data_IF_529375516938
#
_entry.id   IF_529375516938
#
_cell.length_a   1.000
_cell.length_b   1.000
_cell.length_c   1.000
_cell.angle_alpha   90.00
_cell.angle_beta   90.00
_cell.angle_gamma   90.00
#
_symmetry.space_group_name_H-M   'P 1'
#
loop_
_entity.id
_entity.type
_entity.pdbx_description
1 polymer ?
#
# COMPACT_ATOMS: atom_id res chain seq x y z
N UNK A 1 10.72 -0.90 -10.27
CA UNK A 1 9.45 -1.32 -10.54
C UNK A 1 8.73 -0.33 -10.99
N UNK A 2 8.82 1.76 -10.55
CA UNK A 2 8.16 2.72 -11.34
C UNK A 2 8.34 2.63 -12.75
N UNK A 3 9.89 1.97 -13.06
CA UNK A 3 10.63 2.17 -14.10
C UNK A 3 9.69 0.63 -15.09
N UNK A 4 9.43 -0.09 -14.33
CA UNK A 4 8.66 -1.38 -14.57
C UNK A 4 7.26 -0.49 -15.44
N UNK A 5 6.55 -0.09 -14.18
CA UNK A 5 5.54 0.13 -14.76
C UNK A 5 5.26 1.42 -15.64
N UNK A 6 6.35 2.25 -16.09
CA UNK A 6 6.61 2.96 -17.13
C UNK A 6 6.63 2.39 -18.16
N UNK A 7 8.00 1.64 -18.27
CA UNK A 7 8.04 0.58 -19.53
C UNK A 7 6.72 -0.01 -20.05
N UNK A 8 5.70 -0.65 -19.59
CA UNK A 8 4.81 -1.32 -19.70
C UNK A 8 3.57 -0.34 -20.21
N UNK A 9 3.40 1.28 -19.40
CA UNK A 9 2.49 2.06 -20.08
C UNK A 9 2.93 2.44 -21.36
N UNK A 10 4.53 2.71 -21.73
CA UNK A 10 4.85 3.41 -22.98
C UNK A 10 4.39 1.54 -23.78
N UNK A 11 4.32 0.70 -23.62
CA UNK A 11 3.96 -0.05 -24.71
C UNK A 11 2.51 -0.23 -24.92
N UNK A 12 2.00 0.09 -24.28
CA UNK A 12 0.48 0.30 -23.95
C UNK A 12 0.12 1.42 -24.91
N UNK A 13 0.68 2.77 -24.85
CA UNK A 13 0.96 3.80 -25.70
C UNK A 13 0.84 3.34 -27.14
N UNK A 14 1.77 2.35 -27.77
CA UNK A 14 2.24 2.26 -29.05
C UNK A 14 1.21 1.27 -29.65
N UNK A 15 0.51 0.50 -28.69
CA UNK A 15 -0.57 -0.68 -28.44
C UNK A 15 -2.05 0.45 -28.86
N UNK A 16 -1.84 1.90 -28.36
CA UNK A 16 -3.17 2.95 -28.43
C UNK A 16 -2.93 3.36 -29.81
N UNK A 17 -1.66 4.11 -30.21
CA UNK A 17 -1.05 4.62 -30.91
C UNK A 17 -1.65 3.51 -32.28
N UNK A 18 -1.51 2.35 -32.77
CA UNK A 18 -1.80 1.55 -33.54
C UNK A 18 -3.50 1.58 -33.66
N UNK A 19 -4.01 1.20 -32.85
CA UNK A 19 -5.54 1.35 -32.39
C UNK A 19 -5.97 2.01 -33.00
N UNK A 20 -5.84 3.72 -32.91
CA UNK A 20 -6.32 4.98 -33.32
C UNK A 20 -6.04 4.61 -35.19
N UNK A 21 -4.77 4.41 -35.77
CA UNK A 21 -4.53 4.45 -36.83
C UNK A 21 -5.53 3.03 -37.39
N UNK A 22 -6.13 2.09 -36.65
CA UNK A 22 -6.77 1.07 -37.54
C UNK A 22 -8.46 1.60 -37.19
N UNK A 23 -8.25 3.04 -36.26
CA UNK A 23 -9.96 3.30 -36.25
C UNK A 23 -10.29 4.53 -37.15
N UNK A 24 -9.01 5.16 -37.36
CA UNK A 24 -9.15 5.98 -38.95
C UNK A 24 -9.10 5.38 -39.94
N UNK A 25 -8.32 4.70 -40.12
CA UNK A 25 -8.44 3.53 -41.19
C UNK A 25 -10.12 2.85 -41.88
N UNK A 26 -10.36 2.50 -40.37
CA UNK A 26 -11.92 2.09 -40.67
C UNK A 26 -12.91 2.98 -41.07
N UNK A 27 -12.50 4.31 -40.41
CA UNK A 27 -13.44 5.26 -40.71
C UNK A 27 -13.72 5.97 -42.10
N UNK A 28 -12.99 5.51 -42.52
CA UNK A 28 -12.83 5.67 -44.28
C UNK A 28 -14.48 5.03 -45.22
N UNK A 29 -15.02 5.72 -45.83
CA UNK A 29 -16.09 5.98 -46.31
C UNK A 29 -15.78 4.54 -47.87
N UNK A 30 -14.46 4.49 -48.39
CA UNK A 30 -14.72 3.68 -49.36
C UNK A 30 -14.33 2.05 -49.11
N UNK A 31 -14.12 1.45 -47.64
CA UNK A 31 -14.00 0.29 -47.00
C UNK A 31 -15.82 -0.61 -47.22
N UNK A 32 -15.63 -1.80 -47.11
CA UNK A 32 -16.55 -2.69 -47.32
C UNK A 32 -16.40 -3.01 -45.75
N UNK A 33 -18.06 -3.50 -45.15
CA UNK A 33 -18.26 -4.49 -43.95
C UNK A 33 -17.21 -5.30 -43.77
N UNK A 34 -16.43 -6.00 -45.06
CA UNK A 34 -15.51 -7.05 -44.89
C UNK A 34 -14.64 -6.71 -44.22
N UNK A 35 -14.03 -5.68 -45.22
CA UNK A 35 -12.60 -4.92 -44.91
C UNK A 35 -12.75 -4.43 -43.53
N UNK A 36 -13.61 -4.06 -43.12
CA UNK A 36 -13.95 -3.18 -41.35
C UNK A 36 -13.84 -4.38 -40.89
N UNK A 37 -14.54 -5.63 -40.95
CA UNK A 37 -14.44 -6.47 -39.95
C UNK A 37 -13.15 -7.58 -39.77
N UNK A 38 -12.04 -7.05 -40.65
CA UNK A 38 -10.85 -6.94 -40.98
C UNK A 38 -10.33 -6.52 -39.94
N UNK A 39 -10.58 -5.49 -39.94
CA UNK A 39 -9.53 -4.08 -39.12
C UNK A 39 -10.36 -4.30 -37.82
N UNK A 40 -11.35 -4.45 -37.46
CA UNK A 40 -12.04 -4.85 -36.07
C UNK A 40 -11.19 -6.23 -35.38
N UNK A 41 -11.56 -6.91 -36.01
CA UNK A 41 -10.30 -8.40 -35.57
C UNK A 41 -9.22 -8.29 -35.25
N UNK A 42 -7.98 -6.98 -35.71
CA UNK A 42 -7.08 -6.81 -35.29
C UNK A 42 -6.88 -5.72 -34.25
N UNK A 43 -7.94 -4.81 -34.38
CA UNK A 43 -8.26 -3.89 -33.10
C UNK A 43 -8.20 -4.79 -32.33
N UNK A 44 -9.60 -5.58 -31.84
CA UNK A 44 -9.44 -6.73 -30.52
C UNK A 44 -8.51 -7.27 -30.31
N UNK A 45 -7.70 -8.21 -31.37
CA UNK A 45 -6.26 -8.39 -30.70
C UNK A 45 -5.27 -7.23 -29.74
N UNK A 46 -5.52 -5.92 -30.30
CA UNK A 46 -5.06 -5.36 -29.84
C UNK A 46 -5.07 -4.74 -28.30
N UNK A 47 -6.30 -4.83 -28.34
CA UNK A 47 -7.43 -4.57 -26.83
C UNK A 47 -6.74 -5.67 -26.37
N UNK A 48 -6.90 -7.08 -26.69
CA UNK A 48 -6.43 -8.28 -25.59
C UNK A 48 -4.97 -7.78 -25.33
N UNK A 49 -3.92 -7.68 -26.39
CA UNK A 49 -2.67 -7.46 -26.32
C UNK A 49 -2.46 -6.01 -24.91
N UNK A 50 -3.42 -5.12 -25.03
CA UNK A 50 -3.15 -4.18 -23.63
C UNK A 50 -3.31 -5.02 -22.26
N UNK A 51 -4.51 -5.99 -22.55
CA UNK A 51 -5.03 -6.84 -21.02
C UNK A 51 -2.97 -7.67 -20.62
N UNK A 52 -3.14 -8.19 -21.32
CA UNK A 52 -1.67 -8.92 -21.98
C UNK A 52 -0.38 -8.34 -20.97
N UNK A 53 -0.28 -7.22 -21.60
CA UNK A 53 0.93 -6.11 -20.79
C UNK A 53 0.38 -5.64 -19.82
N UNK A 54 -0.82 -4.97 -18.92
CA UNK A 54 -1.79 -4.57 -18.05
C UNK A 54 -1.23 -5.83 -17.17
N UNK A 55 -1.24 -6.83 -17.57
CA UNK A 55 -1.53 -8.17 -16.38
C UNK A 55 -0.21 -8.88 -16.09
N UNK A 56 0.78 -9.29 -17.37
CA UNK A 56 2.21 -9.40 -16.73
C UNK A 56 3.11 -8.48 -16.05
N UNK A 57 2.52 -7.23 -16.34
CA UNK A 57 3.48 -6.09 -15.86
C UNK A 57 3.59 -6.20 -14.27
N UNK A 58 4.17 -6.60 -13.80
CA UNK A 58 4.26 -7.53 -11.81
C UNK A 58 5.85 -6.83 -11.47
N UNK A 59 5.80 -6.60 -10.05
CA UNK A 59 6.94 -6.45 -9.69
C UNK A 59 7.10 -7.13 -8.04
N UNK A 60 7.75 -8.10 -8.23
CA UNK A 60 7.60 -9.12 -6.51
C UNK A 60 6.06 -9.64 -6.12
N UNK A 61 5.85 -10.27 -7.55
CA UNK A 61 4.37 -10.57 -7.24
C UNK A 61 2.85 -9.91 -7.52
N UNK A 62 3.47 -8.60 -7.12
CA UNK A 62 2.34 -7.43 -7.24
C UNK A 62 2.15 -6.98 -8.30
N UNK A 63 0.97 -6.96 -9.40
CA UNK A 63 0.37 -6.08 -10.54
C UNK A 63 0.16 -4.70 -10.46
N UNK A 64 1.12 -4.22 -11.42
CA UNK A 64 1.31 -2.76 -11.46
C UNK A 64 0.55 -2.14 -12.05
N UNK A 65 0.40 -2.76 -13.23
CA UNK A 65 -0.53 -1.98 -14.04
C UNK A 65 -2.38 -2.38 -14.62
N UNK A 66 -2.46 -3.54 -14.29
CA UNK A 66 -4.11 -3.63 -14.17
C UNK A 66 -4.71 -3.52 -12.86
N UNK A 67 -4.37 -3.04 -11.86
CA UNK A 67 -4.76 -2.82 -10.71
C UNK A 67 -4.73 -4.20 -9.54
N UNK A 68 -4.27 -4.08 -8.74
CA UNK A 68 -4.71 -5.02 -7.69
C UNK A 68 -6.27 -5.78 -7.92
N UNK A 69 -6.30 -7.00 -7.97
CA UNK A 69 -7.61 -7.25 -7.67
C UNK A 69 -7.64 -7.22 -6.08
N UNK A 70 -8.39 -6.54 -5.43
CA UNK A 70 -8.89 -6.52 -4.22
C UNK A 70 -10.07 -6.83 -4.26
N UNK A 71 -10.63 -7.92 -3.66
CA UNK A 71 -12.47 -7.72 -3.11
C UNK A 71 -13.11 -6.73 -2.60
N UNK A 72 -13.93 -6.13 -2.93
CA UNK A 72 -14.45 -5.08 -1.95
C UNK A 72 -16.05 -5.17 -2.01
N UNK A 73 -16.63 -4.23 -1.38
CA UNK A 73 -17.92 -4.10 -1.33
C UNK A 73 -18.30 -3.09 -2.37
N UNK A 74 -19.34 -3.72 -3.46
CA UNK A 74 -20.04 -2.71 -3.76
C UNK A 74 -21.01 -1.44 -3.59
N UNK A 75 -20.86 -0.66 -3.77
CA UNK A 75 -21.38 0.35 -2.82
C UNK A 75 -22.99 1.11 -3.77
N UNK A 76 -23.09 0.50 -4.76
CA UNK A 76 -24.13 0.16 -5.83
C UNK A 76 -25.45 -0.74 -4.69
N UNK A 77 -24.69 -2.01 -4.29
CA UNK A 77 -25.60 -2.47 -3.30
C UNK A 77 -25.17 -3.10 -2.55
N UNK A 78 -25.09 -2.04 -1.46
CA UNK A 78 -25.34 -1.95 0.02
C UNK A 78 -26.08 -1.69 0.34
N UNK A 79 -26.71 -2.56 1.63
CA UNK A 79 -28.41 -2.89 2.35
C UNK A 79 -27.92 -1.14 3.43
N UNK A 80 -29.39 -0.93 3.47
CA UNK A 80 -29.74 0.48 4.17
C UNK A 80 -29.28 0.55 5.61
N UNK A 81 -28.79 -0.60 6.39
CA UNK A 81 -28.35 -1.06 7.09
C UNK A 81 -26.58 -1.02 7.54
N UNK A 82 -25.78 -1.02 6.44
CA UNK A 82 -24.82 -0.74 6.45
C UNK A 82 -23.95 0.62 6.40
N UNK A 83 -24.48 1.33 6.34
CA UNK A 83 -23.84 2.68 6.26
C UNK A 83 -22.93 3.13 7.67
N UNK A 84 -21.69 4.42 7.43
CA UNK A 84 -21.27 4.54 8.42
C UNK A 84 -22.27 5.40 9.32
N UNK A 85 -23.36 5.96 8.94
CA UNK A 85 -24.48 6.22 10.25
C UNK A 85 -25.35 4.83 11.30
N UNK A 86 -25.06 4.10 10.15
CA UNK A 86 -25.53 2.88 10.89
C UNK A 86 -24.44 2.44 12.14
N UNK A 87 -23.31 2.85 12.18
CA UNK A 87 -22.29 2.45 12.83
C UNK A 87 -21.18 1.47 12.01
N UNK A 88 -21.54 1.31 10.96
CA UNK A 88 -20.46 0.36 10.50
C UNK A 88 -19.19 1.68 9.54
N UNK A 89 -18.28 2.02 9.60
CA UNK A 89 -17.17 2.80 8.98
C UNK A 89 -16.57 2.16 8.01
N UNK A 90 -16.54 0.96 7.89
CA UNK A 90 -15.47 0.23 6.83
C UNK A 90 -15.55 -1.19 6.59
N UNK A 91 -15.24 -1.68 5.37
CA UNK A 91 -15.26 -2.95 5.22
C UNK A 91 -13.39 -3.42 4.46
N UNK A 92 -13.11 -4.09 5.08
CA UNK A 92 -11.75 -4.85 4.42
C UNK A 92 -12.01 -6.18 3.98
N UNK A 93 -11.66 -6.83 3.13
CA UNK A 93 -11.85 -8.24 2.28
C UNK A 93 -10.41 -8.51 1.57
N UNK A 94 -9.65 -9.33 2.79
CA UNK A 94 -8.71 -9.84 1.87
C UNK A 94 -8.61 -11.42 1.28
N UNK A 95 -7.82 -11.50 0.57
CA UNK A 95 -8.21 -12.30 -0.67
C UNK A 95 -8.03 -13.65 -0.40
N UNK A 96 -7.95 -14.11 0.46
CA UNK A 96 -7.63 -15.79 0.97
C UNK A 96 -8.73 -16.03 1.91
N UNK A 97 -10.10 -15.44 1.60
CA UNK A 97 -11.42 -16.02 2.50
C UNK A 97 -12.21 -16.80 1.50
N UNK A 98 -11.39 -17.43 -0.02
CA UNK A 98 -12.21 -18.27 -0.31
C UNK A 98 -13.70 -17.30 -1.05
N UNK A 99 -13.84 -15.84 -0.74
CA UNK A 99 -14.72 -15.12 -1.50
C UNK A 99 -14.30 -15.02 -3.35
N UNK A 100 -15.42 -14.49 -3.92
CA UNK A 100 -15.73 -14.56 -5.45
C UNK A 100 -16.71 -13.88 -5.61
N UNK A 101 -16.40 -13.24 -6.32
CA UNK A 101 -17.25 -11.51 -7.37
C UNK A 101 -18.23 -11.93 -7.62
N UNK A 102 -19.18 -11.50 -7.07
CA UNK A 102 -21.00 -11.72 -7.32
C UNK A 102 -21.58 -12.54 -5.86
N UNK A 103 -20.66 -12.83 -5.06
CA UNK A 103 -20.72 -13.12 -3.33
C UNK A 103 -21.56 -12.12 -2.64
N UNK A 104 -23.15 -12.69 -2.87
CA UNK A 104 -23.66 -11.72 -1.28
C UNK A 104 -23.66 -11.69 -0.15
N UNK A 105 -22.91 -11.20 0.62
CA UNK A 105 -22.99 -11.00 2.10
C UNK A 105 -23.47 -10.83 3.21
N UNK A 106 -24.57 -11.68 4.27
CA UNK A 106 -25.64 -10.92 4.94
C UNK A 106 -24.30 -10.69 6.36
N UNK A 107 -25.04 -9.71 7.20
CA UNK A 107 -24.58 -8.85 8.32
C UNK A 107 -25.35 -8.99 9.09
N UNK A 108 -25.45 -9.88 10.24
CA UNK A 108 -26.94 -9.97 11.42
C UNK A 108 -25.67 -9.67 12.70
N UNK A 109 -26.77 -9.25 13.52
CA UNK A 109 -26.53 -8.80 15.11
C UNK A 109 -27.43 -9.27 15.80
N UNK A 110 -27.20 -9.77 17.01
CA UNK A 110 -27.94 -10.57 17.71
C UNK A 110 -27.89 -10.03 19.38
N UNK A 111 -28.50 -8.54 19.61
CA UNK A 111 -28.37 -8.19 20.57
C UNK A 111 -28.25 -9.08 22.36
N UNK A 112 -29.35 -10.05 22.20
CA UNK A 112 -29.79 -10.47 23.16
C UNK A 112 -28.22 -11.37 23.73
N UNK A 113 -26.89 -11.77 23.12
CA UNK A 113 -25.74 -12.49 22.64
C UNK A 113 -24.84 -11.88 22.33
N UNK A 114 -24.57 -10.89 21.92
CA UNK A 114 -23.94 -9.20 21.27
C UNK A 114 -22.97 -9.81 20.55
N UNK A 115 -23.66 -10.59 20.10
CA UNK A 115 -23.08 -11.76 18.73
C UNK A 115 -23.53 -11.09 17.23
N UNK A 116 -22.59 -10.98 16.36
CA UNK A 116 -22.35 -10.02 14.75
C UNK A 116 -21.97 -11.36 14.18
N UNK A 117 -22.70 -11.99 13.10
CA UNK A 117 -22.55 -12.82 12.07
C UNK A 117 -22.80 -12.90 10.63
N UNK A 118 -21.39 -12.91 10.15
CA UNK A 118 -21.34 -12.89 8.94
C UNK A 118 -21.95 -14.46 8.01
N UNK A 119 -22.77 -14.39 6.72
CA UNK A 119 -22.62 -15.25 5.72
C UNK A 119 -23.05 -14.83 4.59
N UNK A 120 -22.07 -15.67 4.00
CA UNK A 120 -22.21 -15.87 2.50
C UNK A 120 -23.42 -16.33 2.54
N UNK A 121 -24.40 -15.60 1.26
CA UNK A 121 -25.85 -15.96 1.03
C UNK A 121 -25.55 -16.62 -0.25
N UNK A 122 -24.44 -16.77 -1.26
CA UNK A 122 -24.26 -17.41 -2.53
C UNK A 122 -24.06 -18.81 -2.41
N UNK A 123 -23.40 -19.39 -1.11
CA UNK A 123 -22.32 -20.43 -0.93
C UNK A 123 -23.13 -21.26 0.94
N UNK A 124 -23.98 -22.13 0.77
CA UNK A 124 -23.63 -22.88 1.88
C UNK A 124 -23.40 -23.50 2.83
N UNK A 125 -23.43 -23.24 4.16
CA UNK A 125 -22.21 -23.08 5.16
C UNK A 125 -20.99 -22.13 5.59
N UNK A 126 -20.84 -21.11 4.82
CA UNK A 126 -19.87 -20.22 4.59
C UNK A 126 -20.45 -18.86 5.45
N UNK A 127 -20.34 -19.00 6.65
CA UNK A 127 -20.90 -18.08 7.84
C UNK A 127 -19.58 -18.07 8.78
N UNK A 128 -19.39 -16.95 9.81
CA UNK A 128 -18.82 -16.85 10.87
C UNK A 128 -19.67 -15.55 11.72
N UNK A 129 -19.77 -16.73 13.08
CA UNK A 129 -20.02 -15.70 14.43
C UNK A 129 -18.90 -15.24 15.11
N UNK A 130 -19.10 -14.34 15.75
CA UNK A 130 -17.90 -13.67 16.49
C UNK A 130 -19.08 -12.89 17.44
N UNK A 131 -18.36 -12.99 18.49
CA UNK A 131 -19.10 -12.56 19.93
C UNK A 131 -18.06 -11.27 20.06
N UNK A 132 -19.08 -10.13 20.55
CA UNK A 132 -18.49 -9.11 20.40
C UNK A 132 -17.81 -8.32 21.63
N UNK A 133 -18.08 -8.98 23.39
CA UNK A 133 -17.92 -9.31 24.12
C UNK A 133 -16.32 -10.48 24.11
N UNK A 134 -16.51 -10.89 23.26
CA UNK A 134 -14.60 -12.03 23.57
C UNK A 134 -13.69 -11.20 22.79
N UNK A 135 -14.42 -9.94 22.30
CA UNK A 135 -13.23 -9.21 21.43
C UNK A 135 -13.41 -7.72 22.13
N UNK A 136 -13.77 -7.45 23.27
CA UNK A 136 -14.02 -6.06 24.60
C UNK A 136 -14.84 -5.21 23.80
N UNK A 137 -15.76 -5.34 22.82
CA UNK A 137 -16.50 -4.67 21.96
C UNK A 137 -17.58 -4.63 22.14
N UNK A 138 -17.59 -3.65 23.80
CA UNK A 138 -19.21 -3.31 24.27
C UNK A 138 -20.09 -2.51 24.29
N UNK A 139 -19.07 -1.60 23.80
CA UNK A 139 -19.79 0.36 24.03
C UNK A 139 -18.55 0.72 22.92
N UNK A 140 -18.94 1.88 22.42
CA UNK A 140 -18.08 3.00 21.21
C UNK A 140 -18.10 4.15 21.26
N UNK A 141 -17.84 4.34 22.25
CA UNK A 141 -18.05 6.34 22.12
C UNK A 141 -17.35 7.41 21.45
N UNK A 142 -17.16 8.56 20.94
CA UNK A 142 -16.83 9.66 20.55
C UNK A 142 -16.29 9.38 19.07
N UNK A 143 -14.92 8.92 19.04
CA UNK A 143 -13.92 8.50 17.81
C UNK A 143 -13.86 7.32 17.98
N UNK A 144 -14.11 6.55 18.74
CA UNK A 144 -13.74 4.93 18.85
C UNK A 144 -14.34 4.02 17.55
N UNK A 145 -13.24 3.60 17.45
CA UNK A 145 -13.96 2.54 16.40
C UNK A 145 -13.15 0.78 16.92
N UNK A 146 -14.10 -0.17 15.88
CA UNK A 146 -13.47 -1.46 16.92
C UNK A 146 -13.40 -2.32 15.34
N UNK A 147 -12.34 -3.16 15.19
CA UNK A 147 -12.47 -3.99 13.95
C UNK A 147 -13.05 -5.40 14.39
N UNK A 148 -13.45 -5.95 13.77
CA UNK A 148 -14.22 -7.70 14.01
C UNK A 148 -13.99 -8.00 12.92
N UNK A 149 -13.37 -8.80 12.97
CA UNK A 149 -12.65 -9.93 12.21
C UNK A 149 -13.03 -11.25 12.06
N UNK A 150 -13.59 -11.70 11.08
CA UNK A 150 -14.17 -12.72 10.53
C UNK A 150 -13.03 -13.65 9.41
N UNK A 151 -12.22 -14.02 10.26
CA UNK A 151 -10.82 -14.92 9.55
C UNK A 151 -11.16 -15.91 8.89
N UNK A 152 -12.60 -16.45 9.24
CA UNK A 152 -12.67 -17.94 7.99
C UNK A 152 -13.32 -17.28 6.63
N UNK A 153 -14.00 -16.39 6.88
CA UNK A 153 -14.49 -15.31 5.70
C UNK A 153 -13.31 -14.75 4.54
N UNK A 154 -12.26 -14.18 5.41
CA UNK A 154 -11.56 -13.26 4.84
C UNK A 154 -11.85 -11.77 5.06
N UNK A 155 -13.19 -11.87 5.99
CA UNK A 155 -13.47 -9.90 6.10
C UNK A 155 -13.43 -9.36 7.36
N UNK A 156 -13.07 -8.30 7.91
CA UNK A 156 -12.84 -6.92 8.79
C UNK A 156 -13.98 -6.25 8.47
N UNK A 157 -14.87 -5.92 9.30
CA UNK A 157 -15.76 -5.14 9.64
C UNK A 157 -15.50 -4.11 10.89
N UNK A 158 -15.03 -2.92 10.22
CA UNK A 158 -14.84 -1.58 11.14
C UNK A 158 -15.71 -0.64 11.70
N UNK A 159 -16.39 -1.23 13.17
CA UNK A 159 -17.27 -0.27 13.94
C UNK A 159 -16.97 1.20 14.06
N UNK A 160 -18.26 1.63 14.54
CA UNK A 160 -17.63 2.93 15.17
C UNK A 160 -18.73 3.26 16.16
N UNK A 161 -18.77 4.53 16.68
CA UNK A 161 -19.37 5.21 17.76
C UNK A 161 -20.96 5.32 17.61
N UNK A 162 -21.50 5.20 16.27
CA UNK A 162 -23.15 4.64 16.12
C UNK A 162 -23.50 3.67 15.67
N UNK A 163 -22.81 2.40 16.29
CA UNK A 163 -23.20 0.80 16.18
C UNK A 163 -24.18 1.30 17.48
N UNK A 164 -25.61 0.51 16.94
CA UNK A 164 -26.46 0.48 17.88
C UNK A 164 -26.79 -0.65 18.51
N UNK A 165 -25.53 -1.03 19.53
CA UNK A 165 -25.45 -2.42 20.21
C UNK A 165 -26.79 -2.83 20.77
N UNK A 166 -27.45 -1.70 21.20
CA UNK A 166 -29.04 -2.45 22.03
C UNK A 166 -30.27 -2.93 20.90
N UNK A 167 -29.77 -3.35 19.28
CA UNK A 167 -30.84 -3.65 18.24
C UNK A 167 -30.68 -4.14 17.33
N UNK A 168 -30.87 -5.44 17.10
CA UNK A 168 -31.18 -6.36 16.17
C UNK A 168 -30.34 -5.73 14.64
N UNK A 169 -29.63 -6.39 14.24
CA UNK A 169 -29.49 -6.13 12.67
C UNK A 169 -29.96 -7.61 11.80
N UNK A 170 -32.04 -7.29 11.23
CA UNK A 170 -31.70 -8.70 10.79
C UNK A 170 -32.92 -8.57 9.33
N UNK A 171 -32.05 -6.87 8.98
CA UNK A 171 -33.00 -6.77 7.27
C UNK A 171 -31.96 -5.69 6.71
N UNK A 172 -32.34 -5.67 5.37
CA UNK A 172 -31.19 -4.36 4.68
C UNK A 172 -29.81 -4.56 4.76
N UNK A 173 -29.26 -5.76 5.10
CA UNK A 173 -28.27 -5.95 5.92
C UNK A 173 -27.21 -6.90 4.98
N UNK A 174 -27.41 -6.86 3.82
CA UNK A 174 -26.35 -7.42 2.43
C UNK A 174 -25.72 -6.33 1.80
N UNK A 175 -24.60 -6.99 1.63
CA UNK A 175 -23.60 -6.12 0.40
C UNK A 175 -22.96 -7.24 -0.32
N UNK A 176 -22.50 -6.52 -1.71
CA UNK A 176 -22.01 -7.32 -2.38
C UNK A 176 -20.50 -7.40 -2.62
N UNK A 177 -19.92 -8.67 -3.06
CA UNK A 177 -18.25 -8.69 -2.86
C UNK A 177 -18.09 -8.59 -4.61
N UNK A 178 -17.73 -7.68 -5.00
CA UNK A 178 -16.98 -7.38 -6.06
C UNK A 178 -15.39 -7.58 -6.20
N UNK A 179 -15.22 -7.59 -7.72
CA UNK A 179 -13.65 -6.88 -7.86
C UNK A 179 -13.64 -6.05 -7.52
N UNK A 180 -12.54 -5.54 -6.89
CA UNK A 180 -12.27 -3.91 -6.95
C UNK A 180 -11.02 -4.06 -7.24
N UNK A 181 -10.80 -3.09 -8.76
CA UNK A 181 -10.03 -3.05 -9.40
C UNK A 181 -9.11 -1.88 -8.81
N UNK A 182 -8.61 -2.06 -7.56
CA UNK A 182 -7.77 -0.80 -6.99
C UNK A 182 -6.44 -0.58 -7.68
N UNK A 183 -6.28 1.03 -7.53
CA UNK A 183 -4.81 1.46 -7.94
C UNK A 183 -3.92 0.58 -7.28
N UNK A 184 -2.30 -0.04 -7.55
CA UNK A 184 -1.52 -0.72 -7.34
C UNK A 184 -0.84 0.15 -6.10
N UNK A 185 -1.63 0.71 -4.74
CA UNK A 185 -0.48 1.35 -3.81
C UNK A 185 0.46 0.42 -3.18
N UNK A 186 2.02 1.50 -3.26
CA UNK A 186 3.49 0.85 -2.84
C UNK A 186 3.78 1.80 -1.77
N UNK A 187 3.64 1.79 -0.49
CA UNK A 187 4.22 2.68 0.46
C UNK A 187 5.75 1.78 0.59
N UNK A 188 6.67 3.03 0.57
CA UNK A 188 8.37 2.86 0.92
C UNK A 188 8.32 3.50 2.49
N UNK A 189 8.95 3.16 3.29
CA UNK A 189 9.66 3.44 4.46
C UNK A 189 11.04 4.54 3.76
N UNK A 190 10.96 6.10 4.33
CA UNK A 190 12.09 6.82 3.82
C UNK A 190 12.89 7.10 5.28
N UNK A 191 11.68 7.40 6.02
CA UNK A 191 11.98 8.50 7.45
C UNK A 191 12.84 7.15 8.56
N UNK A 192 13.30 7.62 9.49
CA UNK A 192 13.70 6.66 10.99
C UNK A 192 12.39 6.85 12.09
N UNK A 193 11.27 7.42 11.66
CA UNK A 193 10.37 7.64 12.27
C UNK A 193 9.09 6.59 11.94
N UNK A 194 7.91 6.65 12.61
CA UNK A 194 6.62 6.38 12.32
C UNK A 194 5.32 6.93 12.15
N UNK A 195 5.63 8.51 11.28
CA UNK A 195 4.54 9.10 11.17
C UNK A 195 4.22 9.01 9.49
N UNK A 196 3.24 8.65 9.27
CA UNK A 196 2.80 8.23 8.18
C UNK A 196 2.68 9.40 6.61
N UNK A 197 2.65 10.47 6.81
CA UNK A 197 2.64 11.57 6.48
C UNK A 197 4.10 11.89 6.27
N UNK A 198 4.94 11.72 6.86
CA UNK A 198 6.59 12.17 6.79
C UNK A 198 7.13 11.40 6.17
N UNK A 199 7.42 9.69 7.03
CA UNK A 199 8.46 9.03 6.57
C UNK A 199 7.84 8.18 5.73
N UNK A 200 6.90 7.79 5.62
CA UNK A 200 6.29 7.22 4.27
C UNK A 200 5.93 7.38 2.80
N UNK A 201 6.18 7.04 1.85
CA UNK A 201 6.05 7.56 0.47
C UNK A 201 5.36 6.51 0.25
N UNK A 202 3.78 6.79 -0.08
CA UNK A 202 2.94 6.17 -0.68
C UNK A 202 2.47 6.52 -2.42
N UNK A 203 2.95 5.53 -3.38
CA UNK A 203 2.91 5.52 -4.75
C UNK A 203 1.43 4.74 -5.55
N UNK A 204 0.45 5.90 -5.94
CA UNK A 204 -0.77 4.97 -6.56
C UNK A 204 -0.66 4.78 -7.96
N UNK A 205 -0.51 3.56 -8.20
CA UNK A 205 -0.36 3.60 -10.00
C UNK A 205 -1.93 3.31 -10.54
N UNK A 206 -2.44 4.51 -11.18
CA UNK A 206 -3.48 4.46 -11.91
C UNK A 206 -3.56 2.74 -12.66
N UNK A 207 -4.63 1.70 -12.88
CA UNK A 207 -5.06 0.88 -13.63
C UNK A 207 -5.05 1.72 -14.71
N UNK A 208 -4.43 0.57 -16.06
CA UNK A 208 -4.51 0.79 -17.60
C UNK A 208 -5.04 -0.44 -18.34
N UNK A 209 -5.80 -1.50 -17.30
CA UNK A 209 -6.32 -2.46 -18.49
C UNK A 209 -7.12 -1.61 -19.45
N UNK A 210 -7.82 -2.49 -20.26
CA UNK A 210 -8.56 -1.89 -21.51
C UNK A 210 -9.93 -1.55 -20.84
N UNK A 211 -10.64 -1.93 -19.79
CA UNK A 211 -11.98 -1.63 -18.94
C UNK A 211 -11.62 0.27 -18.78
N UNK A 212 -10.12 -0.03 -17.51
CA UNK A 212 -10.19 1.06 -17.17
C UNK A 212 -9.41 2.20 -18.01
N UNK A 213 -8.98 2.04 -19.12
CA UNK A 213 -8.76 2.65 -20.39
C UNK A 213 -10.10 3.28 -21.06
N UNK A 214 -11.60 2.44 -21.01
CA UNK A 214 -12.41 3.11 -21.56
C UNK A 214 -12.85 2.41 -23.25
N UNK A 215 -11.39 1.35 -23.31
CA UNK A 215 -11.53 0.71 -24.79
C UNK A 215 -11.56 -0.49 -25.03
N UNK A 216 -11.95 -1.17 -24.18
CA UNK A 216 -12.47 -2.99 -24.15
C UNK A 216 -14.17 -2.82 -24.91
N UNK A 217 -14.67 -2.22 -24.95
CA UNK A 217 -16.28 -2.33 -25.42
C UNK A 217 -15.96 -1.72 -26.66
N UNK A 218 -14.97 -0.80 -27.13
CA UNK A 218 -14.81 -0.22 -28.78
C UNK A 218 -14.91 -1.10 -29.70
N UNK A 219 -15.12 -0.56 -30.73
CA UNK A 219 -15.42 -1.64 -31.72
C UNK A 219 -15.11 -0.57 -33.35
N UNK A 220 -14.71 -1.42 -34.20
CA UNK A 220 -14.54 -0.31 -35.90
C UNK A 220 -15.28 -1.30 -36.92
N UNK A 221 -15.77 -2.14 -36.71
CA UNK A 221 -17.11 -3.18 -38.03
C UNK A 221 -18.11 -1.56 -38.61
N UNK A 222 -17.75 -0.82 -37.93
CA UNK A 222 -19.17 0.03 -38.59
C UNK A 222 -18.39 1.47 -39.05
N UNK A 223 -18.98 2.26 -39.70
CA UNK A 223 -18.33 3.74 -39.56
C UNK A 223 -18.88 4.80 -38.42
N UNK A 224 -19.42 4.09 -37.52
CA UNK A 224 -20.01 5.24 -36.42
C UNK A 224 -19.40 4.32 -35.21
N UNK A 225 -18.94 3.19 -35.48
CA UNK A 225 -18.19 2.71 -34.12
C UNK A 225 -16.53 3.28 -34.61
N UNK A 226 -16.29 2.92 -36.19
CA UNK A 226 -14.75 3.20 -36.03
C UNK A 226 -14.50 4.89 -35.44
N UNK A 227 -15.45 6.22 -35.42
CA UNK A 227 -15.65 7.24 -35.35
C UNK A 227 -15.55 7.45 -33.73
N UNK A 228 -16.59 6.66 -33.32
CA UNK A 228 -16.43 6.75 -31.24
C UNK A 228 -15.31 6.00 -31.01
N UNK A 229 -14.55 5.21 -31.66
CA UNK A 229 -13.29 4.87 -31.15
C UNK A 229 -11.83 5.73 -31.46
N UNK A 230 -12.32 6.23 -32.37
CA UNK A 230 -11.09 7.43 -32.19
C UNK A 230 -11.06 8.31 -31.16
N UNK A 231 -12.22 9.02 -30.43
CA UNK A 231 -12.05 10.09 -29.63
C UNK A 231 -12.35 9.00 -28.42
N UNK A 232 -12.94 7.82 -28.02
CA UNK A 232 -12.37 6.62 -27.18
C UNK A 232 -11.02 6.27 -27.28
N UNK A 233 -9.99 6.35 -28.07
CA UNK A 233 -8.58 5.76 -28.41
C UNK A 233 -8.22 7.63 -27.79
N UNK A 234 -8.53 8.37 -28.24
CA UNK A 234 -7.70 9.62 -27.93
C UNK A 234 -8.04 9.87 -26.49
N UNK A 235 -9.36 9.90 -25.32
CA UNK A 235 -9.18 9.89 -24.32
C UNK A 235 -8.53 8.58 -23.79
N UNK A 236 -8.35 7.66 -23.96
CA UNK A 236 -7.52 6.47 -23.35
C UNK A 236 -5.89 6.53 -23.69
N UNK A 237 -5.30 7.72 -24.25
CA UNK A 237 -4.42 8.08 -24.46
C UNK A 237 -4.03 9.18 -23.16
N UNK A 238 -5.34 10.32 -23.35
CA UNK A 238 -4.71 11.12 -22.53
C UNK A 238 -4.59 10.87 -20.93
N UNK A 239 -5.82 9.65 -20.42
CA UNK A 239 -5.64 8.68 -19.56
C UNK A 239 -4.31 8.24 -18.95
N UNK A 240 -3.87 7.34 -19.97
CA UNK A 240 -2.62 6.85 -19.61
C UNK A 240 -1.50 7.99 -19.88
N UNK A 241 -1.46 8.80 -20.23
CA UNK A 241 -0.20 10.38 -20.20
C UNK A 241 -0.73 10.59 -18.65
N UNK A 242 -1.45 10.76 -18.22
CA UNK A 242 -1.85 11.26 -16.86
C UNK A 242 -1.14 10.26 -15.67
N UNK A 243 -2.12 9.02 -15.83
CA UNK A 243 -1.18 7.91 -15.39
C UNK A 243 0.65 7.62 -15.14
N UNK A 244 0.92 7.93 -16.44
CA UNK A 244 2.54 8.09 -16.42
C UNK A 244 2.92 9.42 -15.77
N UNK A 245 2.51 10.48 -16.08
CA UNK A 245 2.79 11.67 -15.35
C UNK A 245 2.64 11.70 -13.51
N UNK A 246 1.85 10.71 -13.58
CA UNK A 246 1.89 10.19 -11.69
C UNK A 246 2.90 9.68 -11.91
N UNK A 247 3.56 8.11 -12.55
CA UNK A 247 4.50 7.34 -12.08
C UNK A 247 5.88 8.64 -12.28
N UNK A 248 6.29 9.57 -13.27
CA UNK A 248 7.39 10.61 -13.42
C UNK A 248 7.33 11.49 -12.00
N UNK A 249 6.32 11.63 -11.47
CA UNK A 249 6.35 12.71 -9.94
C UNK A 249 6.69 11.49 -9.59
N UNK A 250 6.48 10.39 -9.21
CA UNK A 250 6.79 9.45 -8.01
C UNK A 250 8.09 9.17 -8.54
N UNK A 251 9.05 8.88 -9.12
CA UNK A 251 10.49 9.06 -9.81
C UNK A 251 11.01 10.09 -9.07
N UNK A 252 10.66 11.34 -9.41
CA UNK A 252 11.13 12.44 -8.84
C UNK A 252 11.22 12.60 -7.17
N UNK A 253 9.72 12.14 -6.75
CA UNK A 253 9.78 12.20 -5.10
C UNK A 253 10.68 11.09 -4.71
N UNK A 254 11.35 10.12 -5.04
CA UNK A 254 12.34 8.83 -4.84
C UNK A 254 13.51 9.62 -4.93
N UNK A 255 13.65 10.00 -5.69
CA UNK A 255 15.05 10.59 -6.38
C UNK A 255 15.48 11.87 -4.94
N UNK A 256 14.12 12.79 -5.05
CA UNK A 256 14.67 13.91 -3.55
C UNK A 256 15.01 13.00 -2.05
N UNK A 257 13.80 12.25 -1.95
CA UNK A 257 13.96 11.00 -0.91
C UNK A 257 15.43 10.56 -0.68
N UNK A 258 15.77 10.20 -2.32
CA UNK A 258 16.92 9.38 -1.74
C UNK A 258 18.40 10.06 -1.65
N UNK A 259 18.08 11.43 -1.79
CA UNK A 259 19.44 12.77 -1.62
C UNK A 259 19.25 12.83 0.04
N UNK A 260 18.28 13.01 -0.49
CA UNK A 260 17.79 13.50 1.91
C UNK A 260 17.81 12.36 2.54
N UNK A 261 18.14 11.24 2.31
CA UNK A 261 18.43 10.15 2.84
C UNK A 261 19.82 10.22 3.24
N UNK A 262 20.67 10.11 2.05
CA UNK A 262 22.05 9.89 1.88
C UNK A 262 22.78 11.09 2.46
N UNK A 263 21.97 12.39 2.58
CA UNK A 263 22.78 13.79 3.37
C UNK A 263 22.27 13.21 5.06
N UNK A 264 20.81 12.81 5.45
CA UNK A 264 20.67 12.25 6.63
C UNK A 264 21.78 10.96 7.43
N UNK A 265 21.88 10.28 6.31
CA UNK A 265 22.99 9.53 6.86
C UNK A 265 24.28 9.30 6.39
N UNK A 266 24.76 10.45 6.18
CA UNK A 266 26.00 11.01 6.27
C UNK A 266 26.76 12.03 7.58
N UNK A 267 25.20 12.70 7.70
CA UNK A 267 24.86 13.39 9.12
C UNK A 267 25.14 12.59 10.18
N UNK A 268 24.44 11.83 10.38
CA UNK A 268 24.17 10.37 11.39
C UNK A 268 25.70 10.21 11.84
N UNK A 269 26.47 9.69 10.41
CA UNK A 269 27.91 8.76 10.57
C UNK A 269 28.84 9.54 10.68
N UNK A 270 28.68 11.38 10.46
CA UNK A 270 29.53 11.71 11.08
C UNK A 270 29.15 12.25 12.83
N UNK A 271 28.37 12.31 12.98
CA UNK A 271 27.71 12.17 14.48
C UNK A 271 28.10 11.47 15.19
N UNK A 272 28.05 10.22 14.76
CA UNK A 272 28.21 8.95 15.29
C UNK A 272 30.25 8.77 15.36
N UNK A 273 30.64 9.32 14.60
CA UNK A 273 32.05 9.36 14.53
C UNK A 273 32.56 10.28 15.93
N UNK A 274 31.83 11.79 15.74
CA UNK A 274 32.18 12.67 16.59
C UNK A 274 32.15 12.10 18.29
N UNK A 275 31.02 11.45 18.38
CA UNK A 275 30.49 10.65 19.80
C UNK A 275 31.60 9.48 20.30
N UNK A 276 32.11 8.44 18.83
CA UNK A 276 33.00 7.83 19.26
C UNK A 276 34.53 7.91 19.74
N UNK A 277 34.82 9.74 18.56
CA UNK A 277 36.49 9.55 19.00
C UNK A 277 36.43 10.48 20.28
N UNK A 278 35.07 11.17 21.19
CA UNK A 278 35.07 12.08 22.44
C UNK A 278 35.19 10.58 22.84
N UNK A 279 34.54 9.93 22.90
CA UNK A 279 34.36 8.30 23.96
C UNK A 279 35.79 7.67 24.19
N UNK A 280 36.53 7.76 23.12
CA UNK A 280 37.55 6.89 23.16
C UNK A 280 38.87 8.33 23.40
N UNK A 281 38.74 9.48 23.47
CA UNK A 281 39.23 10.36 24.17
C UNK A 281 39.11 10.85 25.90
N UNK A 282 37.74 10.22 25.84
CA UNK A 282 37.56 10.64 27.38
C UNK A 282 38.20 8.78 28.16
N UNK A 283 38.30 7.97 27.73
CA UNK A 283 39.16 6.62 27.99
C UNK A 283 40.43 6.61 28.16
N UNK A 284 40.94 7.37 27.33
CA UNK A 284 42.51 7.68 26.93
C UNK A 284 42.72 8.52 28.15
N UNK A 285 42.04 9.90 28.25
CA UNK A 285 42.57 10.80 29.26
C UNK A 285 42.35 9.93 31.11
N UNK A 286 41.46 9.34 31.15
CA UNK A 286 41.14 8.35 32.38
C UNK A 286 42.05 7.45 32.26
N UNK A 287 42.83 6.79 31.88
CA UNK A 287 43.49 5.76 31.16
C UNK A 287 44.77 6.46 31.94
N UNK A 288 45.30 7.79 30.92
CA UNK A 288 46.08 8.25 31.50
C UNK A 288 46.61 9.13 32.75
N UNK A 289 45.41 9.59 33.66
CA UNK A 289 45.48 9.34 35.03
C UNK A 289 45.29 8.88 36.02
N UNK A 290 44.83 7.29 35.52
CA UNK A 290 44.89 6.09 35.93
C UNK A 290 46.26 5.60 36.34
N UNK A 291 47.23 5.62 35.15
CA UNK A 291 48.53 5.34 35.02
C UNK A 291 49.34 6.81 36.02
N UNK A 292 49.28 7.55 35.90
CA UNK A 292 49.89 8.74 37.07
C UNK A 292 49.47 8.42 38.14
N UNK A 293 48.31 8.21 38.28
CA UNK A 293 48.31 7.50 40.22
C UNK A 293 48.88 7.08 40.06
N UNK A 294 48.90 5.67 39.30
CA UNK A 294 49.50 4.36 39.91
C UNK A 294 51.12 4.60 40.22
N UNK A 295 51.68 5.77 38.97
CA UNK A 295 53.06 5.52 39.34
C UNK A 295 53.42 7.10 40.21
N UNK A 296 52.70 7.84 40.66
CA UNK A 296 52.23 8.67 41.82
C UNK A 296 52.69 7.95 42.90
N UNK A 297 51.33 6.95 43.08
CA UNK A 297 51.10 5.56 44.35
C UNK A 297 52.69 5.04 44.11
N UNK A 298 53.48 5.00 43.26
CA UNK A 298 54.48 3.51 43.66
C UNK A 298 55.61 4.89 44.22
N UNK A 299 55.76 5.89 43.11
CA UNK A 299 56.59 6.51 43.90
C UNK A 299 56.55 7.00 45.24
N UNK A 300 55.17 7.90 45.86
CA UNK A 300 54.46 7.73 47.40
C UNK A 300 55.16 6.67 48.43
N UNK A 301 54.48 5.76 47.57
CA UNK A 301 54.94 4.30 48.66
C UNK A 301 56.29 4.45 48.64
N UNK A 302 57.28 4.00 47.71
CA UNK A 302 58.68 4.40 47.52
C UNK A 302 59.23 5.37 48.47
N UNK A 303 58.86 6.76 48.71
CA UNK A 303 59.24 7.93 49.72
C UNK A 303 58.76 7.51 50.76
N UNK A 304 57.40 7.66 50.93
CA UNK A 304 57.16 6.57 52.44
C UNK A 304 57.52 5.49 53.05
N UNK A 305 58.32 4.54 52.14
CA UNK A 305 59.63 3.81 52.39
C UNK A 305 61.15 4.14 52.96
N UNK A 306 61.04 5.77 52.54
CA UNK A 306 62.12 6.02 52.72
C UNK A 306 62.47 6.48 54.04
N UNK A 307 60.90 7.47 54.36
CA UNK A 307 60.74 8.08 55.79
C UNK A 307 61.27 7.38 56.92
N UNK A 308 61.11 6.08 57.22
CA UNK A 308 61.14 4.92 58.45
C UNK A 308 62.60 4.61 57.88
N UNK A 309 63.29 4.58 57.16
CA UNK A 309 64.84 4.28 56.95
C UNK A 309 65.80 5.37 57.68
N UNK A 310 65.57 6.42 57.09
CA UNK A 310 65.79 8.19 57.24
C UNK A 310 65.58 8.79 59.02
N UNK A 311 64.49 8.27 59.24
CA UNK A 311 64.14 7.80 60.70
C UNK A 311 65.07 7.49 61.51
N UNK A 312 65.19 5.61 61.34
CA UNK A 312 66.10 5.02 62.39
C UNK A 312 67.54 5.52 61.94
N UNK A 313 67.63 5.84 60.92
CA UNK A 313 69.10 6.20 60.83
C UNK A 313 69.45 7.39 61.96
N UNK A 314 68.80 8.56 62.51
CA UNK A 314 68.68 9.92 63.12
C UNK A 314 68.87 9.31 64.49
N UNK A 315 67.97 7.83 64.57
CA UNK A 315 67.68 7.17 65.99
C UNK A 315 68.85 6.42 66.61
N UNK A 316 69.98 6.23 65.41
CA UNK A 316 71.31 5.09 65.97
C UNK A 316 72.41 6.03 65.33
N UNK A 317 72.54 7.62 65.60
CA UNK A 317 73.26 8.40 65.69
C UNK A 317 73.23 9.24 66.77
#
# INVERSE_FOLDING_TARGET
>A
MLQIADGGMATINDILTRMKTLAVQASSDNLSSTERGFLDDEFQALDEEINRVADSTTFNGVRLLSGQTTFGVDPAAVGTNIEAADGIAAFSIDSDGGLVAGDTISITFDNATNTMTLTNTNQANFSQSIDLDDIGVTALTGSQTADVEFGALGITITLNSAFAFGTDITANNTFDVATQTGPASLTYQIGSGNNAAVDRLTFNLTSVSSAALGVGALQVNTLANAQAAIAGVDAAIDTLQTARSSVGVGQNRLDFAAKNLASSQENNEAARSTLLDLDVAAEMTQFTSKQILVQSGVAMLAQANQMPQNLLRLLQG
#
